data_IF_807972220742
#
_entry.id   IF_807972220742
#
_cell.length_a   1.000
_cell.length_b   1.000
_cell.length_c   1.000
_cell.angle_alpha   90.00
_cell.angle_beta   90.00
_cell.angle_gamma   90.00
#
_symmetry.space_group_name_H-M   'P 1'
#
loop_
_entity.id
_entity.type
_entity.pdbx_description
1 polymer ?
#
# COMPACT_ATOMS: atom_id res chain seq x y z
N UNK A 1 5.43 24.52 26.05
CA UNK A 1 4.35 24.22 26.65
C UNK A 1 3.27 23.63 25.74
N UNK A 2 3.42 21.71 25.36
CA UNK A 2 2.69 21.49 24.79
C UNK A 2 1.16 21.51 25.17
N UNK A 3 0.78 22.42 23.91
CA UNK A 3 -0.78 22.34 23.95
C UNK A 3 -1.80 21.23 23.56
N UNK A 4 -2.55 20.71 24.46
CA UNK A 4 -3.05 19.70 24.18
C UNK A 4 -4.92 19.78 24.32
N UNK A 5 -6.03 19.13 23.66
CA UNK A 5 -6.89 19.40 24.00
C UNK A 5 -7.78 17.79 24.13
N UNK A 6 -8.72 17.87 25.29
CA UNK A 6 -8.70 16.48 25.47
C UNK A 6 -10.50 16.40 24.35
N UNK A 7 -10.72 15.73 23.68
CA UNK A 7 -12.13 15.42 23.09
C UNK A 7 -12.33 13.53 23.13
N UNK A 8 -13.50 13.31 23.78
CA UNK A 8 -13.95 11.95 24.49
C UNK A 8 -13.41 10.94 25.20
N UNK A 9 -11.95 11.84 26.30
CA UNK A 9 -11.06 10.94 27.25
C UNK A 9 -9.89 10.63 26.18
N UNK A 10 -10.07 11.47 24.66
CA UNK A 10 -8.48 11.17 24.30
C UNK A 10 -7.89 12.51 23.49
N UNK A 11 -6.80 12.37 24.40
CA UNK A 11 -6.03 13.79 24.30
C UNK A 11 -5.04 13.84 22.89
N UNK A 12 -5.42 15.17 22.54
CA UNK A 12 -4.85 15.41 21.39
C UNK A 12 -3.69 16.49 21.42
N UNK A 13 -2.71 16.48 21.05
CA UNK A 13 -1.93 17.11 20.46
C UNK A 13 -1.88 18.69 19.55
N UNK A 14 -1.99 19.65 20.24
CA UNK A 14 -2.55 20.65 19.10
C UNK A 14 -1.35 20.89 18.17
N UNK A 15 -0.16 20.60 18.69
CA UNK A 15 1.09 21.43 18.10
C UNK A 15 1.41 20.68 16.52
N UNK A 16 0.92 19.53 16.38
CA UNK A 16 1.15 18.31 15.45
C UNK A 16 0.09 18.74 14.15
N UNK A 17 0.28 18.27 13.03
CA UNK A 17 -0.90 18.28 12.12
C UNK A 17 -1.61 16.90 12.34
N UNK A 18 -2.52 16.78 11.61
CA UNK A 18 -3.90 15.54 11.70
C UNK A 18 -4.38 15.53 10.40
N UNK A 19 -4.30 14.23 10.18
CA UNK A 19 -5.24 13.94 8.29
C UNK A 19 -6.70 13.04 9.14
N UNK A 20 -7.10 13.60 8.25
CA UNK A 20 -8.81 13.12 8.36
C UNK A 20 -8.77 11.56 7.43
N UNK A 21 -9.92 10.74 7.46
CA UNK A 21 -9.64 9.93 6.59
C UNK A 21 -9.98 9.62 5.37
N UNK A 22 -10.48 10.90 4.76
CA UNK A 22 -9.83 11.34 3.25
C UNK A 22 -8.60 11.78 2.80
N UNK A 23 -7.58 12.02 3.90
CA UNK A 23 -6.34 12.27 3.54
C UNK A 23 -5.89 13.35 3.59
N UNK A 24 -7.24 15.10 4.22
CA UNK A 24 -7.09 15.95 4.33
C UNK A 24 -6.14 16.26 5.39
N UNK A 25 -5.49 17.12 5.03
CA UNK A 25 -4.57 17.37 6.27
C UNK A 25 -5.21 19.19 7.22
N UNK A 26 -4.68 18.93 8.67
CA UNK A 26 -5.44 19.90 9.43
C UNK A 26 -4.89 20.12 10.56
N UNK A 27 -4.38 21.47 11.07
CA UNK A 27 -3.43 21.83 11.90
C UNK A 27 -4.73 22.49 13.15
N UNK A 28 -3.81 22.91 14.11
CA UNK A 28 -4.39 24.35 15.09
C UNK A 28 -4.35 25.28 14.33
N UNK A 29 -5.15 26.50 14.31
CA UNK A 29 -5.38 27.86 13.72
C UNK A 29 -4.29 28.54 14.93
N UNK A 30 -4.18 28.19 16.40
CA UNK A 30 -3.53 28.72 17.36
C UNK A 30 -4.88 29.77 18.26
N UNK A 31 -6.10 29.61 17.66
CA UNK A 31 -7.14 29.89 17.96
C UNK A 31 -8.22 29.36 18.83
N UNK A 32 -9.06 29.55 19.43
CA UNK A 32 -10.09 28.77 20.05
C UNK A 32 -11.64 29.50 20.51
N UNK A 33 -12.41 28.85 19.97
CA UNK A 33 -13.83 29.59 20.65
C UNK A 33 -13.98 30.27 21.55
N UNK A 34 -15.02 30.90 21.73
CA UNK A 34 -15.28 31.47 23.45
C UNK A 34 -15.42 30.78 24.40
N UNK A 35 -16.14 29.32 23.83
CA UNK A 35 -16.25 28.17 24.54
C UNK A 35 -14.90 26.85 24.57
N UNK A 36 -13.54 27.60 24.37
CA UNK A 36 -12.41 27.18 24.43
C UNK A 36 -12.42 25.62 23.18
N UNK A 37 -13.07 25.76 22.59
CA UNK A 37 -12.87 24.81 21.34
C UNK A 37 -12.21 25.01 20.38
N UNK A 38 -11.01 24.31 19.84
CA UNK A 38 -9.75 24.75 19.17
C UNK A 38 -10.03 25.00 17.80
N UNK A 39 -9.85 25.74 16.82
CA UNK A 39 -10.08 26.21 15.66
C UNK A 39 -9.00 25.02 14.66
N UNK A 40 -9.24 24.90 13.93
CA UNK A 40 -8.42 23.85 13.04
C UNK A 40 -9.18 24.69 11.39
N UNK A 41 -7.53 25.05 10.71
CA UNK A 41 -7.66 24.74 9.36
C UNK A 41 -6.52 23.79 8.71
N UNK A 42 -7.44 23.68 7.40
CA UNK A 42 -6.84 22.87 6.11
C UNK A 42 -4.99 23.45 5.31
N UNK A 43 -4.88 22.16 5.84
CA UNK A 43 -3.18 22.10 5.17
C UNK A 43 -2.73 21.78 3.89
N UNK A 44 -4.05 20.90 3.54
CA UNK A 44 -3.48 19.87 2.68
C UNK A 44 -3.33 20.63 1.01
N UNK A 45 -3.67 21.83 0.75
CA UNK A 45 -3.46 22.57 -0.66
C UNK A 45 -2.69 23.94 0.07
N UNK A 46 -1.48 24.00 -0.66
CA UNK A 46 -0.73 25.86 -0.76
C UNK A 46 -1.57 26.57 -1.03
N UNK A 47 -3.15 26.79 -1.06
CA UNK A 47 -4.25 27.49 -1.14
C UNK A 47 -4.79 27.64 0.10
N UNK A 48 -5.11 28.70 0.77
CA UNK A 48 -5.27 29.20 1.84
C UNK A 48 -7.06 29.50 2.02
N UNK A 49 -7.43 28.15 2.02
CA UNK A 49 -8.38 27.92 2.85
C UNK A 49 -8.43 28.41 3.83
N UNK A 50 -9.43 29.65 4.37
CA UNK A 50 -9.11 30.63 5.31
C UNK A 50 -10.49 29.82 6.38
N UNK A 51 -11.00 28.88 5.84
CA UNK A 51 -12.75 28.26 6.64
C UNK A 51 -11.72 27.76 7.78
N UNK A 52 -11.98 28.23 8.64
CA UNK A 52 -11.72 27.59 10.32
C UNK A 52 -13.11 26.71 10.81
N UNK A 53 -12.74 25.11 11.21
CA UNK A 53 -13.75 24.72 11.45
C UNK A 53 -13.51 24.54 13.23
N UNK A 54 -14.11 24.15 13.96
CA UNK A 54 -13.84 23.24 15.43
C UNK A 54 -13.23 22.25 15.50
N UNK A 55 -12.59 21.57 16.28
CA UNK A 55 -12.06 20.27 16.87
C UNK A 55 -12.68 19.44 16.34
N UNK A 56 -13.91 19.54 17.48
CA UNK A 56 -15.67 18.67 17.33
C UNK A 56 -15.83 18.15 16.50
N UNK A 57 -16.18 19.38 15.42
CA UNK A 57 -16.93 19.35 14.22
C UNK A 57 -16.10 18.76 12.98
N UNK A 58 -15.23 19.07 13.10
CA UNK A 58 -13.97 18.35 12.20
C UNK A 58 -14.01 16.80 12.49
N UNK A 59 -13.48 16.59 13.87
CA UNK A 59 -13.84 15.04 14.20
C UNK A 59 -15.10 14.39 13.40
N UNK A 60 -16.49 15.10 13.73
CA UNK A 60 -17.71 14.56 13.20
C UNK A 60 -18.08 14.25 12.21
N UNK A 61 -17.40 15.19 11.50
CA UNK A 61 -18.11 14.97 9.78
C UNK A 61 -16.81 14.43 9.15
N UNK A 62 -15.34 14.63 9.34
CA UNK A 62 -14.43 13.92 8.38
C UNK A 62 -13.92 12.34 9.15
N UNK A 63 -14.36 12.38 10.26
CA UNK A 63 -13.91 11.05 11.45
C UNK A 63 -12.84 11.59 11.79
N UNK A 64 -12.45 10.02 12.39
CA UNK A 64 -10.98 10.09 13.46
C UNK A 64 -9.89 10.70 12.66
N UNK A 65 -9.11 11.79 13.68
CA UNK A 65 -7.99 12.61 13.01
C UNK A 65 -6.92 11.30 13.45
N UNK A 66 -5.71 11.44 12.33
CA UNK A 66 -5.24 10.47 12.34
C UNK A 66 -3.78 11.65 12.41
N UNK A 67 -2.82 11.11 13.14
CA UNK A 67 -1.35 12.24 14.10
C UNK A 67 -0.43 11.94 12.39
N UNK A 68 -0.15 13.71 11.93
CA UNK A 68 0.76 13.72 10.99
C UNK A 68 2.20 13.64 11.65
N UNK A 69 2.70 12.66 11.73
CA UNK A 69 4.22 12.54 12.52
C UNK A 69 5.24 11.81 11.88
N UNK A 70 6.37 12.77 11.78
CA UNK A 70 7.69 11.80 11.12
C UNK A 70 8.09 11.10 12.10
N UNK A 71 7.77 9.31 12.18
CA UNK A 71 8.20 8.72 12.67
C UNK A 71 9.60 8.35 12.44
N UNK A 72 10.59 8.36 13.47
CA UNK A 72 12.31 8.35 13.37
C UNK A 72 12.48 6.46 12.83
N UNK A 73 13.16 6.47 12.42
CA UNK A 73 13.86 5.18 11.85
C UNK A 73 13.39 4.18 13.08
N UNK A 74 13.71 4.34 14.44
CA UNK A 74 13.68 3.70 15.56
C UNK A 74 12.19 3.58 15.93
N UNK A 75 11.28 4.51 16.25
CA UNK A 75 9.70 4.30 16.08
C UNK A 75 9.42 3.53 15.60
N UNK A 76 9.58 4.03 14.48
CA UNK A 76 9.10 2.72 13.06
C UNK A 76 9.06 1.36 13.09
N UNK A 77 10.37 0.87 13.78
CA UNK A 77 11.03 -0.26 13.81
C UNK A 77 10.75 -1.04 15.40
N UNK A 78 10.01 -0.11 16.44
CA UNK A 78 9.50 -0.22 17.79
C UNK A 78 7.93 -0.54 17.32
N UNK A 79 7.31 0.18 16.33
CA UNK A 79 5.69 -0.11 15.93
C UNK A 79 5.80 -1.10 15.37
N UNK A 80 6.82 -1.69 14.33
CA UNK A 80 6.39 -3.12 13.91
C UNK A 80 6.84 -4.33 14.58
N UNK A 81 7.31 -4.15 15.98
CA UNK A 81 7.95 -4.89 16.75
C UNK A 81 6.40 -5.05 17.70
N UNK A 82 4.98 -5.37 17.31
CA UNK A 82 4.54 -6.20 18.66
C UNK A 82 4.98 -7.79 17.88
N UNK A 83 5.83 -8.12 18.85
CA UNK A 83 6.39 -9.18 19.33
C UNK A 83 5.13 -10.79 18.26
N UNK A 84 5.84 -10.55 16.85
CA UNK A 84 5.35 -11.49 15.85
C UNK A 84 5.04 -13.16 16.67
N UNK A 85 6.05 -13.45 17.33
CA UNK A 85 5.90 -14.73 17.98
C UNK A 85 4.48 -14.74 19.00
N UNK A 86 4.08 -14.16 19.66
CA UNK A 86 2.55 -13.60 20.47
C UNK A 86 1.52 -13.65 19.27
N UNK A 87 1.45 -12.85 17.72
CA UNK A 87 0.66 -12.90 17.02
C UNK A 87 -0.04 -13.88 16.49
N UNK A 88 1.68 -14.87 15.88
CA UNK A 88 1.54 -16.11 15.68
C UNK A 88 1.21 -17.11 16.92
N UNK A 89 1.26 -16.91 18.37
CA UNK A 89 0.52 -17.68 18.82
C UNK A 89 -0.89 -17.63 19.62
N UNK A 90 -1.30 -16.10 19.16
CA UNK A 90 -3.09 -15.79 19.44
C UNK A 90 -3.63 -16.33 17.91
N UNK A 91 -2.57 -16.89 16.99
CA UNK A 91 -3.21 -17.22 15.84
C UNK A 91 -4.02 -16.49 14.79
N UNK A 92 -3.68 -14.80 14.67
CA UNK A 92 -4.13 -13.96 14.14
C UNK A 92 -3.17 -13.42 12.73
N UNK A 93 -1.74 -14.44 13.00
CA UNK A 93 -1.28 -14.77 12.02
C UNK A 93 -0.67 -16.47 11.64
N UNK A 94 -0.88 -16.59 10.49
CA UNK A 94 -0.37 -17.82 9.86
C UNK A 94 1.73 -17.79 10.44
N UNK A 95 1.86 -18.71 10.67
CA UNK A 95 3.35 -19.45 11.37
C UNK A 95 4.13 -18.86 10.11
N UNK A 96 5.58 -18.93 9.95
CA UNK A 96 6.26 -18.88 8.58
C UNK A 96 6.57 -20.44 8.25
N UNK A 97 6.28 -21.18 8.84
CA UNK A 97 6.37 -22.75 8.61
C UNK A 97 4.99 -23.30 7.54
N UNK A 98 3.83 -22.70 7.99
CA UNK A 98 2.64 -23.05 7.70
C UNK A 98 2.21 -22.07 6.34
N UNK A 99 3.00 -20.76 5.97
CA UNK A 99 2.74 -20.04 4.89
C UNK A 99 4.25 -20.72 3.79
N UNK A 100 4.91 -21.37 4.41
CA UNK A 100 6.22 -22.09 3.74
C UNK A 100 5.55 -23.29 3.35
N UNK A 101 4.55 -23.96 3.68
CA UNK A 101 4.05 -25.43 3.33
C UNK A 101 3.22 -24.95 2.54
N UNK A 102 2.73 -24.23 2.21
CA UNK A 102 1.41 -23.48 1.70
C UNK A 102 2.41 -22.39 -0.04
N UNK A 103 3.26 -22.15 -0.12
CA UNK A 103 3.74 -21.73 -1.15
C UNK A 103 4.51 -22.68 -1.92
N UNK A 104 5.19 -23.42 -1.16
CA UNK A 104 6.26 -24.78 -1.37
C UNK A 104 4.96 -25.23 -2.76
N UNK A 105 5.18 -25.18 -3.54
CA UNK A 105 4.74 -26.41 -4.42
C UNK A 105 5.10 -27.99 -4.05
N UNK A 106 4.09 -28.61 -3.76
CA UNK A 106 4.61 -30.35 -3.61
C UNK A 106 5.34 -30.36 -4.83
N UNK A 107 6.42 -31.24 -4.46
CA UNK A 107 7.09 -31.67 -5.77
C UNK A 107 6.39 -32.39 -6.59
N UNK A 108 5.66 -31.97 -7.63
CA UNK A 108 4.47 -32.84 -8.93
C UNK A 108 5.91 -33.10 -9.74
N UNK A 109 5.84 -34.00 -10.25
CA UNK A 109 6.66 -34.49 -11.36
C UNK A 109 6.89 -33.77 -12.31
N UNK A 110 7.77 -32.73 -12.74
CA UNK A 110 7.06 -32.28 -13.94
C UNK A 110 6.69 -33.00 -15.38
N UNK A 111 5.98 -32.29 -15.22
CA UNK A 111 5.00 -33.27 -16.43
C UNK A 111 6.34 -33.52 -17.47
N UNK A 112 5.93 -34.61 -17.90
CA UNK A 112 7.36 -35.26 -19.07
C UNK A 112 6.71 -34.41 -20.30
N UNK A 113 7.76 -34.13 -20.61
CA UNK A 113 7.71 -33.40 -21.73
C UNK A 113 7.50 -34.41 -22.64
N UNK A 114 6.15 -34.59 -23.47
CA UNK A 114 6.28 -35.99 -24.44
C UNK A 114 6.09 -34.94 -25.35
N UNK A 115 7.24 -35.31 -26.23
CA UNK A 115 7.05 -34.48 -27.77
C UNK A 115 6.64 -34.26 -28.68
N UNK A 116 5.40 -34.60 -28.96
CA UNK A 116 4.23 -34.59 -29.28
C UNK A 116 3.72 -33.18 -29.58
N UNK A 117 3.53 -32.09 -29.26
CA UNK A 117 2.84 -30.70 -29.52
C UNK A 117 4.40 -29.18 -30.11
N UNK A 118 5.77 -29.99 -30.08
CA UNK A 118 6.74 -29.55 -30.51
C UNK A 118 6.45 -29.39 -32.57
N UNK A 119 6.02 -28.30 -33.13
CA UNK A 119 5.64 -28.11 -34.46
C UNK A 119 7.39 -28.42 -35.10
N UNK A 120 7.50 -29.06 -36.43
CA UNK A 120 8.43 -30.06 -36.99
C UNK A 120 8.61 -28.67 -37.19
N UNK A 121 10.34 -29.22 -37.31
CA UNK A 121 11.46 -28.02 -37.21
C UNK A 121 10.92 -27.26 -39.48
N UNK A 122 11.29 -26.04 -39.60
CA UNK A 122 10.78 -25.48 -41.10
C UNK A 122 11.45 -26.19 -42.01
N UNK A 123 12.38 -27.02 -41.76
CA UNK A 123 13.47 -28.11 -42.83
C UNK A 123 12.46 -29.03 -42.60
N UNK A 124 11.42 -29.54 -41.88
CA UNK A 124 10.61 -30.66 -42.20
C UNK A 124 9.32 -30.73 -42.74
N UNK A 125 9.23 -29.17 -42.83
CA UNK A 125 7.91 -28.72 -43.68
C UNK A 125 8.12 -29.23 -45.20
N UNK A 126 7.41 -29.84 -45.97
CA UNK A 126 7.41 -29.88 -47.05
C UNK A 126 7.15 -28.81 -47.98
N UNK A 127 6.09 -28.09 -47.47
CA UNK A 127 6.04 -26.46 -48.05
C UNK A 127 7.02 -25.59 -48.09
N UNK A 128 7.66 -25.21 -46.87
CA UNK A 128 8.88 -24.70 -46.65
C UNK A 128 10.28 -24.87 -47.95
N UNK A 129 10.39 -26.53 -48.02
CA UNK A 129 11.50 -26.67 -48.59
C UNK A 129 10.68 -26.34 -50.77
N UNK A 130 9.52 -26.76 -50.40
CA UNK A 130 9.53 -26.58 -51.98
C UNK A 130 9.62 -24.68 -52.06
N UNK A 131 9.35 -23.70 -51.27
CA UNK A 131 9.57 -22.40 -51.13
C UNK A 131 10.92 -21.90 -51.64
N UNK A 132 12.12 -22.82 -50.61
CA UNK A 132 13.58 -22.30 -51.00
C UNK A 132 13.78 -23.28 -52.87
N UNK A 133 13.50 -24.51 -53.13
CA UNK A 133 13.66 -24.78 -54.19
C UNK A 133 13.23 -23.79 -55.70
N UNK A 134 12.20 -22.97 -55.37
CA UNK A 134 11.62 -21.71 -56.18
C UNK A 134 12.49 -20.35 -56.17
N UNK A 135 13.13 -20.21 -54.81
CA UNK A 135 14.06 -19.08 -54.55
C UNK A 135 15.70 -19.81 -55.68
N UNK A 136 15.52 -20.78 -55.99
CA UNK A 136 17.01 -21.65 -56.15
C UNK A 136 16.50 -21.59 -57.64
N UNK A 137 15.65 -21.85 -57.72
CA UNK A 137 15.29 -21.84 -59.38
C UNK A 137 15.17 -20.91 -60.08
N UNK A 138 14.77 -19.46 -59.32
CA UNK A 138 14.34 -17.71 -59.77
C UNK A 138 16.01 -17.28 -60.32
N UNK A 139 17.10 -18.23 -60.17
CA UNK A 139 18.56 -17.21 -60.29
C UNK A 139 19.16 -17.88 -61.20
N UNK A 140 18.34 -19.30 -62.28
CA UNK A 140 18.53 -19.55 -63.62
C UNK A 140 17.53 -19.47 -64.63
N UNK A 141 17.76 -18.41 -65.32
CA UNK A 141 17.35 -17.53 -65.99
C UNK A 141 17.96 -16.26 -66.39
#
# INVERSE_FOLDING_TARGET
MSETFTFEGIEFDLEIAYRDVTGVEWQWSGERTPDGLPLMWECSHKSLSRSTITFPDLYWEHGPLIPVRELSGEDFRAAIDPNYAATVAAGYVETPAAFGARITPAVTPAPALIAHHLNPSPMEQTGFRGFLNTIKGARRG
#
